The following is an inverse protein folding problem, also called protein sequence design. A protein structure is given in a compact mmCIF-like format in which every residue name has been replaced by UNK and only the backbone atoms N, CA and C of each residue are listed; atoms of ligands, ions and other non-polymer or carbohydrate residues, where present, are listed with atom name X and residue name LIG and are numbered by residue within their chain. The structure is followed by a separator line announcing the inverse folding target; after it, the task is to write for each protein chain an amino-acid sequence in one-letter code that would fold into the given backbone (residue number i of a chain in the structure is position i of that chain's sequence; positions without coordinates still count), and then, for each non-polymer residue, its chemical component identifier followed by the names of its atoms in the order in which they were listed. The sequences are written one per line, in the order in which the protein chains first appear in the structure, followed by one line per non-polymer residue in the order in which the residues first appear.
data_IF_697706049279
#
_entry.id   IF_697706049279
#
_cell.length_a   1.000
_cell.length_b   1.000
_cell.length_c   1.000
_cell.angle_alpha   90.00
_cell.angle_beta   90.00
_cell.angle_gamma   90.00
#
_symmetry.space_group_name_H-M   'P 1'
#
loop_
_entity.id
_entity.type
_entity.pdbx_description
1 polymer ?
#
# COMPACT_ATOMS: atom_id res chain seq x y z
N UNK A 1 9.86 5.82 -22.06
CA UNK A 1 9.24 5.79 -20.45
C UNK A 1 8.97 4.09 -20.02
N UNK A 2 9.52 3.94 -18.64
CA UNK A 2 9.32 2.62 -17.91
C UNK A 2 8.55 3.24 -16.46
N UNK A 3 7.72 2.71 -16.22
CA UNK A 3 6.38 3.16 -14.85
C UNK A 3 6.27 1.51 -14.16
N UNK A 4 6.17 1.72 -13.30
CA UNK A 4 5.34 0.41 -12.31
C UNK A 4 4.39 0.95 -10.93
N UNK A 5 5.40 0.97 -9.76
CA UNK A 5 4.42 1.07 -8.49
C UNK A 5 4.50 2.67 -7.88
N UNK A 6 3.26 2.25 -7.37
CA UNK A 6 2.86 3.42 -6.97
C UNK A 6 3.42 3.71 -5.48
N UNK A 7 4.55 4.59 -4.96
CA UNK A 7 5.20 4.40 -3.79
C UNK A 7 5.58 6.26 -3.66
N UNK A 8 5.18 6.98 -2.38
CA UNK A 8 5.54 8.03 -2.07
C UNK A 8 7.69 8.18 -1.84
N UNK A 9 7.93 7.16 -1.82
CA UNK A 9 9.40 7.15 -1.51
C UNK A 9 10.44 6.13 -2.67
N UNK A 10 9.83 5.86 -3.64
CA UNK A 10 10.60 5.02 -4.42
C UNK A 10 11.34 6.19 -5.78
N UNK A 11 12.69 5.61 -5.55
CA UNK A 11 13.84 6.50 -6.50
C UNK A 11 14.08 5.58 -7.47
N UNK A 12 13.86 4.32 -7.66
CA UNK A 12 14.13 3.32 -8.49
C UNK A 12 12.76 2.16 -8.84
N UNK A 13 12.84 1.78 -9.88
CA UNK A 13 11.56 0.79 -10.04
C UNK A 13 12.07 -0.74 -9.30
N UNK A 14 10.92 -1.62 -8.77
CA UNK A 14 10.90 -2.95 -8.19
C UNK A 14 11.95 -3.58 -9.01
N UNK A 15 12.37 -4.63 -8.14
CA UNK A 15 13.31 -5.59 -8.94
C UNK A 15 12.27 -7.07 -10.04
N UNK A 16 11.05 -6.85 -9.52
CA UNK A 16 9.89 -7.84 -10.03
C UNK A 16 8.65 -6.41 -10.24
N UNK A 17 8.66 -6.62 -11.52
CA UNK A 17 7.29 -5.78 -11.92
C UNK A 17 5.89 -6.11 -11.51
N UNK A 18 6.10 -5.02 -11.00
CA UNK A 18 3.61 -5.06 -10.12
C UNK A 18 2.86 -5.38 -11.43
N UNK A 19 1.61 -5.18 -11.15
CA UNK A 19 0.58 -5.07 -11.59
C UNK A 19 0.59 -3.76 -12.65
N UNK A 20 0.87 -3.26 -11.75
CA UNK A 20 0.96 -1.42 -12.63
C UNK A 20 2.45 -1.15 -13.82
N UNK A 21 2.99 -2.16 -13.88
CA UNK A 21 4.38 -2.44 -14.73
C UNK A 21 3.92 -2.09 -16.57
N UNK A 22 4.32 -0.83 -16.62
CA UNK A 22 4.37 -0.24 -18.09
C UNK A 22 5.77 -0.08 -18.95
N UNK A 23 6.28 -0.25 -19.89
CA UNK A 23 6.96 0.00 -20.89
C UNK A 23 6.13 0.55 -22.11
N UNK A 24 7.12 1.67 -23.05
CA UNK A 24 6.73 2.69 -23.84
C UNK A 24 7.92 3.07 -24.76
N UNK A 25 7.99 3.25 -25.74
CA UNK A 25 9.03 4.10 -26.65
C UNK A 25 8.37 4.78 -27.64
N UNK A 26 8.42 6.06 -28.30
CA UNK A 26 7.94 7.04 -28.78
C UNK A 26 8.68 8.47 -28.77
N UNK A 27 7.79 9.57 -29.73
CA UNK A 27 8.45 10.65 -29.13
C UNK A 27 7.33 11.17 -27.91
N UNK A 28 8.36 12.21 -27.34
CA UNK A 28 7.79 13.04 -26.45
C UNK A 28 5.96 12.85 -25.86
N UNK A 29 5.42 13.12 -27.28
CA UNK A 29 3.94 13.55 -27.02
C UNK A 29 3.25 11.95 -27.15
N UNK A 30 3.90 10.83 -28.05
CA UNK A 30 3.67 9.28 -27.30
C UNK A 30 3.80 8.99 -26.09
N UNK A 31 4.73 9.47 -25.57
CA UNK A 31 4.68 9.01 -24.11
C UNK A 31 4.31 9.74 -23.13
N UNK A 32 4.14 10.87 -23.23
CA UNK A 32 2.51 11.79 -22.65
C UNK A 32 1.67 10.97 -22.63
N UNK A 33 1.32 11.18 -23.69
CA UNK A 33 -0.32 10.09 -23.63
C UNK A 33 -0.10 9.13 -23.24
N UNK A 34 0.71 7.72 -23.05
CA UNK A 34 0.75 6.72 -22.78
C UNK A 34 0.97 6.71 -20.75
N UNK A 35 1.74 7.84 -20.52
CA UNK A 35 1.38 7.75 -19.16
C UNK A 35 0.09 8.56 -18.60
N UNK A 36 -0.64 9.27 -19.12
CA UNK A 36 -1.79 10.18 -18.67
C UNK A 36 -2.60 8.62 -18.73
N UNK A 37 -2.73 8.06 -19.76
CA UNK A 37 -3.72 6.91 -19.94
C UNK A 37 -3.28 5.73 -18.61
N UNK A 38 -1.73 5.88 -18.57
CA UNK A 38 -1.34 4.51 -17.08
C UNK A 38 -1.93 5.20 -16.06
N UNK A 39 -1.63 6.97 -15.77
CA UNK A 39 -2.51 7.45 -14.67
C UNK A 39 -3.95 7.24 -14.25
N UNK A 40 -4.50 7.58 -15.58
CA UNK A 40 -6.27 7.05 -15.88
C UNK A 40 -6.50 5.77 -15.13
N UNK A 41 -5.93 4.73 -15.66
CA UNK A 41 -5.63 3.33 -15.33
C UNK A 41 -5.64 3.03 -13.99
N UNK A 42 -4.77 3.61 -13.38
CA UNK A 42 -4.40 3.30 -11.63
C UNK A 42 -5.58 3.82 -10.90
N UNK A 43 -5.91 5.84 -11.51
CA UNK A 43 -6.38 6.34 -10.68
C UNK A 43 -8.29 5.68 -10.77
N UNK A 44 -8.58 4.40 -11.54
CA UNK A 44 -9.95 4.25 -11.66
C UNK A 44 -9.91 2.93 -10.87
N UNK A 45 -8.67 2.56 -10.58
CA UNK A 45 -8.66 0.93 -10.01
C UNK A 45 -9.23 1.34 -8.35
N UNK A 46 -10.35 0.07 -8.12
CA UNK A 46 -10.94 -0.04 -7.17
C UNK A 46 -10.07 0.04 -5.79
N UNK A 47 -9.86 1.10 -4.75
CA UNK A 47 -9.33 0.78 -3.45
C UNK A 47 -10.38 0.22 -1.82
N UNK A 48 -9.73 -0.59 -1.24
CA UNK A 48 -10.63 -0.72 -0.04
C UNK A 48 -9.13 -0.60 0.93
N UNK A 49 -9.84 -0.34 2.34
CA UNK A 49 -9.08 0.06 3.92
C UNK A 49 -9.55 -1.16 4.11
N UNK A 50 -8.40 -2.02 4.50
CA UNK A 50 -8.34 -2.96 5.73
C UNK A 50 -7.88 -2.29 7.15
N UNK A 51 -8.96 -2.33 8.45
CA UNK A 51 -9.05 -1.89 9.26
C UNK A 51 -9.17 -2.86 10.48
N UNK A 52 -8.03 -2.89 11.97
CA UNK A 52 -8.15 -3.21 12.67
C UNK A 52 -8.19 -2.45 13.79
N UNK A 53 -8.97 -2.78 14.43
CA UNK A 53 -9.77 -2.59 15.98
C UNK A 53 -9.62 -2.55 17.41
N UNK A 54 -8.97 -1.99 18.02
CA UNK A 54 -9.10 -2.21 19.99
C UNK A 54 -9.75 -1.10 20.34
N UNK A 55 -10.75 -1.81 21.27
CA UNK A 55 -11.74 -0.72 22.09
C UNK A 55 -12.25 0.09 21.32
N UNK A 56 -12.89 -0.62 20.27
CA UNK A 56 -13.95 0.44 19.07
C UNK A 56 -13.35 1.37 18.26
N UNK A 57 -12.10 1.46 18.42
CA UNK A 57 -11.10 2.52 17.83
C UNK A 57 -10.24 2.02 16.54
N UNK A 58 -9.85 2.61 15.63
CA UNK A 58 -9.11 1.45 14.71
C UNK A 58 -7.78 2.52 14.96
N UNK A 59 -6.85 0.86 15.16
CA UNK A 59 -5.29 1.17 15.63
C UNK A 59 -4.30 1.03 14.23
N UNK A 60 -4.72 0.16 13.58
CA UNK A 60 -4.22 -0.08 12.36
C UNK A 60 -4.96 -0.13 10.94
N UNK A 61 -4.59 0.59 10.16
CA UNK A 61 -5.00 0.76 8.69
C UNK A 61 -4.15 0.20 7.43
N UNK A 62 -4.64 -0.64 6.58
CA UNK A 62 -3.92 -0.76 5.06
C UNK A 62 -4.59 -0.26 4.23
N UNK A 63 -4.15 0.11 3.38
CA UNK A 63 -5.29 0.75 1.74
C UNK A 63 -4.36 -0.06 0.52
N UNK A 64 -5.12 -0.51 -0.26
CA UNK A 64 -4.81 -1.58 -1.21
C UNK A 64 -5.63 -1.75 -2.38
N UNK A 65 -5.14 -1.89 -3.90
CA UNK A 65 -5.89 -1.96 -4.88
C UNK A 65 -6.86 -3.41 -4.58
N UNK A 66 -8.52 -3.01 -4.71
CA UNK A 66 -9.17 -4.19 -4.30
C UNK A 66 -8.73 -5.81 -5.50
N UNK A 67 -8.49 -5.47 -6.29
CA UNK A 67 -8.51 -6.27 -7.88
C UNK A 67 -7.22 -6.87 -7.31
N UNK A 68 -5.80 -5.84 -6.99
CA UNK A 68 -4.82 -6.72 -7.15
C UNK A 68 -4.24 -6.76 -5.30
N UNK A 69 -4.68 -6.52 -4.67
CA UNK A 69 -4.68 -6.53 -2.94
C UNK A 69 -3.07 -5.69 -2.82
N UNK A 70 -2.72 -5.31 -4.11
CA UNK A 70 -0.98 -4.08 -3.96
C UNK A 70 -1.78 -3.48 -3.01
N UNK A 71 -0.53 -3.05 -2.13
CA UNK A 71 -0.77 -2.35 -1.05
C UNK A 71 -0.59 -0.98 -1.52
N UNK A 72 -1.27 0.42 -0.60
CA UNK A 72 -0.98 1.59 -1.41
C UNK A 72 -0.13 2.05 0.11
N UNK A 73 -0.53 2.36 1.19
CA UNK A 73 -0.28 3.04 2.70
C UNK A 73 -1.22 2.40 3.46
N UNK A 74 0.26 2.61 4.55
CA UNK A 74 -0.41 1.92 5.81
C UNK A 74 0.06 2.49 7.15
N UNK A 75 -1.15 2.42 8.26
CA UNK A 75 -0.69 3.31 9.42
C UNK A 75 -0.80 2.49 10.58
N UNK A 76 0.26 2.66 11.82
CA UNK A 76 0.03 2.34 12.74
C UNK A 76 -0.37 2.70 14.12
N UNK A 77 -0.70 3.03 14.81
CA UNK A 77 -1.25 3.93 16.24
C UNK A 77 -0.49 3.12 17.23
N UNK A 78 0.24 3.21 17.55
CA UNK A 78 0.60 2.76 19.30
C UNK A 78 -0.12 2.49 20.29
N UNK A 79 -0.48 3.99 20.59
CA UNK A 79 -1.49 3.88 21.77
C UNK A 79 -2.97 3.46 21.81
N UNK A 80 -3.28 3.34 20.45
CA UNK A 80 -4.33 2.80 20.45
C UNK A 80 -4.65 1.17 20.11
N UNK A 81 -3.28 0.26 19.96
CA UNK A 81 -3.06 -1.16 20.06
C UNK A 81 -3.47 -1.73 20.92
N UNK A 82 -3.66 -3.08 20.79
CA UNK A 82 -3.74 -3.72 21.96
C UNK A 82 -2.15 -3.87 22.83
N UNK A 83 -2.34 -4.08 24.04
CA UNK A 83 -1.01 -4.26 24.92
C UNK A 83 0.00 -4.83 24.44
N UNK A 84 1.72 -5.08 24.33
CA UNK A 84 2.01 -5.66 23.78
C UNK A 84 1.58 -6.48 22.39
N UNK A 85 0.91 -5.86 21.56
CA UNK A 85 0.66 -6.06 19.98
C UNK A 85 1.89 -5.57 19.56
N UNK A 86 2.75 -4.18 19.50
CA UNK A 86 4.09 -3.67 18.81
C UNK A 86 5.13 -5.12 19.38
N UNK A 87 5.60 -5.58 20.66
CA UNK A 87 6.49 -5.84 20.78
C UNK A 87 6.35 -7.45 20.23
N UNK A 88 5.02 -8.25 20.01
CA UNK A 88 4.55 -9.37 19.61
C UNK A 88 5.08 -9.05 17.72
N UNK A 89 4.54 -8.19 17.36
CA UNK A 89 5.14 -7.74 15.59
C UNK A 89 6.84 -7.62 15.90
N UNK A 90 7.27 -7.04 16.62
CA UNK A 90 8.69 -7.01 16.50
C UNK A 90 9.50 -8.39 16.63
N UNK A 91 8.99 -9.32 17.37
CA UNK A 91 9.71 -10.23 17.96
C UNK A 91 9.27 -11.21 16.35
N UNK A 92 8.15 -10.53 15.37
CA UNK A 92 7.42 -11.75 14.68
C UNK A 92 8.78 -11.05 13.11
N UNK A 93 9.29 -9.80 13.48
CA UNK A 93 9.91 -9.60 11.94
C UNK A 93 9.31 -8.33 11.67
N UNK A 94 7.99 -8.00 11.98
CA UNK A 94 7.41 -7.22 11.62
C UNK A 94 7.17 -5.56 11.85
N UNK A 95 8.62 -5.57 12.42
CA UNK A 95 9.00 -3.83 12.89
C UNK A 95 9.95 -3.49 11.77
N UNK A 96 10.30 -2.35 11.56
CA UNK A 96 11.36 -2.04 10.86
C UNK A 96 11.72 -0.48 11.21
N UNK A 97 13.10 0.17 10.94
CA UNK A 97 13.55 1.20 11.44
C UNK A 97 12.64 1.88 11.90
N UNK A 98 13.21 2.95 13.15
CA UNK A 98 12.31 3.85 14.04
C UNK A 98 11.08 3.36 14.23
N UNK A 99 11.18 2.09 14.23
CA UNK A 99 9.49 1.47 15.10
C UNK A 99 8.62 1.26 14.23
N UNK A 100 8.73 1.20 12.75
CA UNK A 100 7.49 1.29 11.41
C UNK A 100 6.94 -0.49 11.69
N UNK A 101 5.80 -0.40 11.80
CA UNK A 101 4.82 -1.48 11.86
C UNK A 101 4.65 -2.11 10.40
N UNK A 102 4.93 -2.99 10.23
CA UNK A 102 4.45 -3.75 8.90
C UNK A 102 2.95 -4.24 9.29
N UNK A 103 1.84 -3.25 8.92
CA UNK A 103 0.34 -4.09 9.28
C UNK A 103 0.13 -5.20 8.38
N UNK A 104 0.84 -6.01 7.67
CA UNK A 104 0.64 -7.97 6.98
C UNK A 104 1.02 -8.21 8.13
N UNK A 105 1.81 -8.26 9.25
CA UNK A 105 1.53 -8.86 10.22
C UNK A 105 0.80 -8.72 11.40
N UNK A 106 -0.37 -8.25 11.11
CA UNK A 106 -1.79 -8.30 12.27
C UNK A 106 -2.95 -9.11 12.00
N UNK A 107 -2.33 -10.36 10.82
CA UNK A 107 -3.42 -10.96 10.86
C UNK A 107 -4.54 -10.43 9.64
N UNK A 108 -5.90 -11.32 10.30
CA UNK A 108 -7.20 -10.89 8.91
C UNK A 108 -7.40 -9.54 10.05
N UNK A 109 -7.81 -8.38 8.93
CA UNK A 109 -8.48 -7.10 9.62
C UNK A 109 -9.76 -7.43 10.02
N UNK A 110 -10.30 -6.43 11.24
CA UNK A 110 -11.36 -6.76 11.55
C UNK A 110 -12.89 -5.92 10.50
N UNK A 111 -12.27 -5.41 9.76
CA UNK A 111 -13.50 -4.44 8.75
C UNK A 111 -12.19 -4.35 7.04
N UNK A 112 -13.25 -4.42 6.25
CA UNK A 112 -12.71 -4.31 4.92
C UNK A 112 -13.60 -3.13 4.25
N UNK A 113 -13.41 -2.01 4.22
CA UNK A 113 -13.95 -0.82 4.06
C UNK A 113 -13.60 -0.41 2.00
N UNK A 114 -14.65 -0.08 1.05
CA UNK A 114 -14.38 0.38 0.12
C UNK A 114 -13.90 1.76 0.35
N UNK A 115 -13.40 2.68 -0.37
CA UNK A 115 -13.07 3.94 -0.60
C UNK A 115 -13.16 4.50 -1.68
N UNK A 116 -13.71 5.62 -2.10
CA UNK A 116 -14.09 5.85 -2.87
C UNK A 116 -13.86 7.47 -3.11
#
# INVERSE_FOLDING_TARGET
MRGDELHNQLYFLPDRPTSLATEAAGSPQQLADHAAQWFEAVLRKPIVRYEWEHNGRVYAGRYLFADSGQGLSQSYNHSLAPDGQAESLAADGHVTGKGWVRTSGLGRPDRIVPIR
#
